data_IF_254071523907
#
_entry.id   IF_254071523907
#
_cell.length_a   1.000
_cell.length_b   1.000
_cell.length_c   1.000
_cell.angle_alpha   90.00
_cell.angle_beta   90.00
_cell.angle_gamma   90.00
#
_symmetry.space_group_name_H-M   'P 1'
#
loop_
_entity.id
_entity.type
_entity.pdbx_description
1 polymer ?
#
# COMPACT_ATOMS: atom_id res chain seq x y z
N UNK A 1 -9.74 14.99 -9.01
CA UNK A 1 -8.42 14.67 -8.81
C UNK A 1 -8.36 13.05 -8.72
N UNK A 2 -8.96 12.10 -8.35
CA UNK A 2 -8.25 10.59 -8.04
C UNK A 2 -7.46 10.37 -9.65
N UNK A 3 -8.75 10.99 -10.69
CA UNK A 3 -8.71 10.07 -12.29
C UNK A 3 -7.40 11.20 -12.79
N UNK A 4 -7.10 12.22 -12.00
CA UNK A 4 -5.95 13.65 -12.95
C UNK A 4 -4.60 12.47 -12.52
N UNK A 5 -4.73 11.66 -11.39
CA UNK A 5 -3.45 11.33 -10.22
C UNK A 5 -3.20 9.86 -11.01
N UNK A 6 -4.04 8.93 -11.55
CA UNK A 6 -4.03 8.10 -12.14
C UNK A 6 -3.21 7.72 -13.84
N UNK A 7 -3.13 8.85 -14.60
CA UNK A 7 -1.76 8.67 -15.56
C UNK A 7 -0.56 9.25 -15.05
N UNK A 8 -0.26 9.36 -14.19
CA UNK A 8 1.29 9.80 -13.19
C UNK A 8 1.28 8.32 -12.78
N UNK A 9 0.65 7.51 -11.63
CA UNK A 9 1.08 6.84 -10.83
C UNK A 9 0.56 5.66 -11.07
N UNK A 10 -0.11 5.72 -12.32
CA UNK A 10 -0.01 4.27 -13.32
C UNK A 10 -1.81 3.41 -12.61
N UNK A 11 -2.32 3.57 -11.01
CA UNK A 11 -2.84 3.23 -10.93
C UNK A 11 -4.15 3.58 -9.26
N UNK A 12 -5.23 3.32 -9.24
CA UNK A 12 -6.09 3.94 -8.93
C UNK A 12 -5.61 3.74 -6.96
N UNK A 13 -4.98 2.58 -6.45
CA UNK A 13 -4.60 2.37 -5.09
C UNK A 13 -3.24 3.35 -5.13
N UNK A 14 -2.74 3.67 -5.91
CA UNK A 14 -1.29 4.47 -5.87
C UNK A 14 -1.67 6.24 -5.42
N UNK A 15 -2.33 6.25 -6.55
CA UNK A 15 -3.45 7.58 -6.57
C UNK A 15 -3.85 7.71 -6.20
N UNK A 16 -4.63 7.12 -5.22
CA UNK A 16 -5.66 7.53 -3.42
C UNK A 16 -4.53 7.38 -2.60
N UNK A 17 -3.18 7.04 -2.60
CA UNK A 17 -2.44 7.08 -1.72
C UNK A 17 -1.44 8.40 -1.49
N UNK A 18 -1.75 8.49 -2.93
CA UNK A 18 -0.76 10.00 -3.23
C UNK A 18 -1.93 11.30 -2.80
N UNK A 19 -3.42 10.88 -3.11
CA UNK A 19 -4.01 12.29 -2.51
C UNK A 19 -4.21 12.12 -1.15
N UNK A 20 -3.82 10.31 -0.30
CA UNK A 20 -4.35 11.07 1.52
C UNK A 20 -2.83 11.50 1.47
N UNK A 21 -1.81 11.40 0.91
CA UNK A 21 -0.52 12.61 1.80
C UNK A 21 -0.74 14.00 1.26
N UNK A 22 -1.49 14.36 -0.32
CA UNK A 22 -1.65 15.71 -0.23
C UNK A 22 -2.72 16.29 1.01
N UNK A 23 -3.58 15.62 1.09
CA UNK A 23 -4.25 16.08 2.20
C UNK A 23 -3.92 15.64 4.19
N UNK A 24 -2.96 15.42 4.16
CA UNK A 24 -2.05 15.69 5.42
C UNK A 24 -2.79 14.46 6.03
N UNK A 25 -3.19 13.43 5.54
CA UNK A 25 -3.79 11.95 5.96
C UNK A 25 -2.64 10.63 6.30
N UNK A 26 -1.75 10.95 5.74
CA UNK A 26 -0.98 10.17 5.42
C UNK A 26 0.56 11.63 5.52
N UNK A 27 1.64 10.59 6.18
CA UNK A 27 2.92 11.22 6.22
C UNK A 27 3.87 10.46 5.40
N UNK A 28 4.25 9.63 4.83
CA UNK A 28 5.05 9.37 4.18
C UNK A 28 4.20 7.97 2.71
N UNK A 29 4.43 8.33 1.48
CA UNK A 29 3.97 7.19 0.79
C UNK A 29 5.18 6.44 0.34
N UNK A 30 5.10 4.98 -0.18
CA UNK A 30 5.94 4.10 -0.42
C UNK A 30 5.44 3.11 -1.89
N UNK A 31 6.17 3.74 -2.55
CA UNK A 31 5.83 2.72 -4.15
C UNK A 31 6.75 2.40 -4.67
N UNK A 32 6.78 1.34 -5.74
CA UNK A 32 7.60 1.07 -6.85
C UNK A 32 7.25 1.62 -7.99
N UNK A 33 8.24 1.78 -8.82
CA UNK A 33 8.12 2.70 -10.55
C UNK A 33 9.31 2.15 -10.91
N UNK A 34 9.07 1.78 -12.55
CA UNK A 34 9.89 1.65 -13.33
C UNK A 34 10.67 2.91 -13.32
N UNK A 35 12.18 2.42 -13.95
CA UNK A 35 12.50 3.72 -14.61
C UNK A 35 11.83 5.00 -15.51
N UNK A 36 10.84 4.61 -16.36
CA UNK A 36 10.25 5.43 -17.39
C UNK A 36 9.39 5.81 -16.65
N UNK A 37 8.54 5.60 -15.83
CA UNK A 37 7.35 6.18 -14.64
C UNK A 37 8.15 7.20 -13.88
N UNK A 38 9.36 6.97 -13.52
CA UNK A 38 10.25 7.87 -12.41
C UNK A 38 10.06 9.50 -13.14
N UNK A 39 10.32 10.06 -14.18
CA UNK A 39 9.99 11.40 -15.08
C UNK A 39 8.55 12.00 -14.55
N UNK A 40 7.63 11.20 -14.78
CA UNK A 40 6.75 12.05 -14.60
C UNK A 40 6.13 11.94 -12.95
N UNK A 41 6.85 11.11 -12.38
CA UNK A 41 6.57 11.28 -10.98
C UNK A 41 7.36 12.28 -10.14
N UNK A 42 8.78 12.72 -10.57
CA UNK A 42 9.59 13.69 -10.20
C UNK A 42 9.14 14.88 -10.70
N UNK A 43 8.49 15.00 -11.76
CA UNK A 43 7.98 16.51 -12.31
C UNK A 43 6.95 16.48 -11.00
N UNK A 44 5.90 15.82 -10.84
CA UNK A 44 4.73 16.38 -10.39
C UNK A 44 5.19 16.38 -8.68
N UNK A 45 6.20 15.33 -8.28
CA UNK A 45 6.18 15.73 -6.72
C UNK A 45 6.93 17.09 -6.90
N UNK A 46 8.26 17.91 -7.61
CA UNK A 46 8.37 18.90 -7.80
C UNK A 46 7.42 20.34 -7.85
N UNK A 47 6.21 20.25 -8.70
CA UNK A 47 5.10 20.40 -8.79
C UNK A 47 4.35 20.78 -7.45
N UNK A 48 4.50 19.94 -7.08
CA UNK A 48 3.66 20.14 -5.28
C UNK A 48 4.51 20.09 -4.11
N UNK A 49 5.49 20.59 -4.30
CA UNK A 49 6.52 20.84 -2.91
C UNK A 49 6.40 19.16 -2.28
N UNK A 50 6.72 18.48 -3.03
CA UNK A 50 6.56 17.14 -2.40
C UNK A 50 8.16 16.60 -2.21
N UNK A 51 8.70 16.05 -1.03
CA UNK A 51 9.93 15.84 -1.31
C UNK A 51 10.18 14.22 -1.89
N UNK A 52 11.65 13.54 -2.08
CA UNK A 52 11.10 12.30 -3.34
C UNK A 52 12.74 11.52 -3.01
N UNK A 53 12.34 10.74 -2.53
CA UNK A 53 13.34 9.71 -2.20
C UNK A 53 13.48 8.37 -2.43
N UNK A 54 14.92 7.44 -3.31
CA UNK A 54 14.47 6.51 -4.55
C UNK A 54 15.22 5.88 -3.76
N UNK A 55 15.51 4.42 -3.41
CA UNK A 55 15.74 3.31 -4.10
C UNK A 55 16.82 3.01 -4.71
N UNK A 56 18.31 2.98 -4.15
CA UNK A 56 19.07 2.62 -5.49
C UNK A 56 18.82 1.40 -5.77
N UNK A 57 18.16 0.19 -5.19
CA UNK A 57 17.77 -0.92 -5.13
C UNK A 57 17.03 -1.19 -5.74
N UNK A 58 17.02 -1.64 -6.78
CA UNK A 58 15.96 -2.36 -8.46
C UNK A 58 15.36 -3.75 -8.00
N UNK A 59 14.03 -3.70 -7.64
CA UNK A 59 13.01 -4.94 -7.59
C UNK A 59 12.61 -5.75 -8.27
N UNK A 60 12.83 -6.77 -8.73
CA UNK A 60 12.08 -7.34 -9.84
C UNK A 60 10.97 -7.97 -9.15
N UNK A 61 9.51 -8.18 -9.64
CA UNK A 61 8.68 -8.84 -9.05
C UNK A 61 8.50 -10.36 -9.53
N UNK A 62 8.31 -11.09 -9.14
CA UNK A 62 8.30 -12.81 -9.50
C UNK A 62 7.34 -13.04 -10.18
N UNK A 63 6.49 -12.44 -10.00
CA UNK A 63 5.11 -13.19 -10.41
C UNK A 63 4.47 -12.60 -11.79
N UNK A 64 5.37 -12.57 -12.82
CA UNK A 64 4.85 -11.54 -14.00
C UNK A 64 3.78 -11.68 -14.50
N UNK A 65 2.49 -12.51 -13.60
CA UNK A 65 0.61 -12.57 -14.70
C UNK A 65 -0.03 -11.91 -13.13
N UNK A 66 0.55 -11.63 -12.19
CA UNK A 66 -0.52 -10.89 -11.52
C UNK A 66 -0.24 -9.39 -11.24
N UNK A 67 -1.08 -8.47 -11.38
CA UNK A 67 -1.33 -7.15 -10.93
C UNK A 67 -0.44 -6.74 -9.92
N UNK A 68 -0.47 -7.50 -9.34
CA UNK A 68 -0.05 -6.95 -7.11
C UNK A 68 0.66 -8.28 -7.39
N UNK A 69 2.35 -8.37 -6.78
CA UNK A 69 2.79 -9.34 -5.78
C UNK A 69 3.09 -8.66 -4.80
N UNK A 70 3.08 -9.46 -3.79
CA UNK A 70 3.92 -9.03 -2.15
C UNK A 70 5.13 -9.68 -2.43
N UNK A 71 6.27 -10.79 -3.65
CA UNK A 71 7.52 -11.13 -3.77
C UNK A 71 7.63 -10.02 -4.80
N UNK A 72 9.64 -10.00 -4.39
CA UNK A 72 10.22 -9.37 -4.67
C UNK A 72 11.27 -9.67 -4.81
N UNK A 73 12.48 -9.82 -5.86
CA UNK A 73 13.94 -10.28 -5.40
C UNK A 73 14.99 -8.65 -6.05
N UNK A 74 15.71 -8.73 -5.80
CA UNK A 74 16.84 -7.61 -6.01
C UNK A 74 17.21 -8.08 -7.55
N UNK A 75 16.96 -6.94 -8.06
CA UNK A 75 17.12 -7.39 -9.68
C UNK A 75 18.89 -6.87 -9.89
N UNK A 76 19.03 -8.20 -11.13
CA UNK A 76 20.41 -7.58 -11.52
C UNK A 76 20.83 -6.66 -12.41
N UNK A 77 21.96 -5.83 -12.15
CA UNK A 77 21.92 -4.44 -13.01
C UNK A 77 21.37 -4.34 -14.23
N UNK A 78 21.67 -5.24 -14.70
CA UNK A 78 20.98 -5.08 -16.83
C UNK A 78 19.49 -5.54 -16.65
N UNK A 79 18.93 -6.01 -15.14
CA UNK A 79 17.23 -6.35 -15.24
C UNK A 79 16.32 -5.20 -15.17
N UNK A 80 15.35 -5.60 -16.02
CA UNK A 80 14.18 -4.46 -15.59
C UNK A 80 13.70 -4.96 -14.09
N UNK A 81 13.32 -3.63 -13.45
CA UNK A 81 12.72 -3.96 -12.36
C UNK A 81 12.38 -2.41 -11.39
N UNK A 82 11.58 -2.28 -10.56
CA UNK A 82 10.85 -1.06 -10.39
C UNK A 82 11.67 -0.52 -8.60
N UNK A 83 12.02 0.18 -9.00
CA UNK A 83 12.46 1.36 -7.24
C UNK A 83 11.70 1.38 -6.75
N UNK A 84 11.58 1.20 -5.39
CA UNK A 84 11.28 1.73 -4.20
C UNK A 84 10.62 3.93 -4.18
N UNK A 85 10.27 4.12 -3.65
CA UNK A 85 9.92 5.46 -3.67
C UNK A 85 9.25 6.15 -2.89
N UNK A 86 9.59 6.94 -1.68
CA UNK A 86 9.31 7.77 -0.81
C UNK A 86 9.22 9.27 -1.05
N UNK A 87 7.97 9.16 -0.56
CA UNK A 87 7.46 10.54 -1.43
C UNK A 87 6.59 11.50 0.40
N UNK A 88 7.00 12.33 0.73
CA UNK A 88 6.71 13.29 1.33
C UNK A 88 6.64 14.76 1.63
N UNK A 89 5.93 15.47 2.29
CA UNK A 89 5.88 16.43 2.53
C UNK A 89 6.67 17.17 3.09
N UNK A 90 7.64 16.08 4.13
CA UNK A 90 8.81 16.30 4.73
C UNK A 90 9.77 15.15 4.76
N UNK A 91 11.35 16.17 4.36
CA UNK A 91 11.99 15.59 3.58
C UNK A 91 12.72 14.55 4.72
N UNK A 92 12.83 15.31 6.07
CA UNK A 92 13.65 13.76 7.11
C UNK A 92 12.56 12.73 7.08
N UNK A 93 11.03 12.80 6.77
CA UNK A 93 10.19 11.67 6.72
C UNK A 93 10.72 10.99 5.35
N UNK A 94 10.66 10.82 4.56
CA UNK A 94 11.44 10.51 2.77
C UNK A 94 12.50 9.81 3.19
N UNK A 95 13.79 10.82 3.74
CA UNK A 95 15.00 10.08 3.81
C UNK A 95 15.37 8.73 5.03
N UNK A 96 14.57 9.28 5.84
CA UNK A 96 14.13 8.56 7.31
C UNK A 96 13.36 6.87 6.77
N UNK A 97 12.37 7.07 5.93
CA UNK A 97 11.48 6.16 5.62
C UNK A 97 12.79 4.84 4.68
N UNK A 98 13.50 5.50 3.97
CA UNK A 98 14.11 4.84 3.25
C UNK A 98 15.22 4.12 3.92
N UNK A 99 15.67 5.10 5.26
CA UNK A 99 16.66 4.81 5.95
C UNK A 99 16.21 3.07 6.33
N UNK A 100 15.09 3.00 7.10
CA UNK A 100 14.47 2.21 7.86
C UNK A 100 13.88 0.77 6.72
N UNK A 101 13.79 0.93 5.67
CA UNK A 101 14.03 -0.27 4.40
C UNK A 101 15.43 -0.45 4.67
N UNK A 102 16.72 0.40 4.85
CA UNK A 102 17.75 -0.64 4.31
C UNK A 102 18.55 -1.53 5.48
N UNK A 103 17.90 -0.91 6.55
CA UNK A 103 18.05 -1.57 7.75
C UNK A 103 17.28 -2.55 8.03
N UNK A 104 16.18 -2.89 7.27
CA UNK A 104 15.59 -3.87 7.75
C UNK A 104 14.64 -3.65 8.85
N UNK A 105 14.20 -2.77 9.35
CA UNK A 105 13.27 -2.03 10.15
C UNK A 105 11.84 -1.79 9.94
N UNK A 106 11.31 -3.21 10.35
CA UNK A 106 9.63 -2.95 9.54
C UNK A 106 8.77 -2.35 10.14
N UNK A 107 9.63 -2.29 11.86
CA UNK A 107 8.65 -1.64 12.67
C UNK A 107 8.36 -0.12 12.85
N UNK A 108 9.47 0.55 12.70
CA UNK A 108 9.74 1.58 12.73
C UNK A 108 9.31 2.52 11.05
N UNK A 109 9.67 1.75 9.92
CA UNK A 109 9.26 2.00 8.22
C UNK A 109 7.59 2.34 8.79
N UNK A 110 6.86 1.07 9.42
CA UNK A 110 5.43 1.06 9.16
C UNK A 110 4.66 2.27 9.75
N UNK A 111 5.68 2.72 10.94
CA UNK A 111 5.18 4.12 11.65
C UNK A 111 5.23 4.93 10.52
N UNK A 112 6.40 5.28 10.10
CA UNK A 112 6.69 6.46 9.21
C UNK A 112 5.46 6.35 8.23
N UNK A 113 5.22 5.45 7.71
CA UNK A 113 4.41 5.17 6.24
C UNK A 113 2.61 5.33 7.05
N UNK A 114 2.78 5.97 8.40
CA UNK A 114 1.36 6.14 8.96
C UNK A 114 0.47 5.03 9.64
N UNK A 115 1.01 3.89 9.21
CA UNK A 115 0.37 2.96 10.06
C UNK A 115 -0.31 2.21 11.24
N UNK A 116 -1.39 2.00 11.94
CA UNK A 116 -1.65 1.83 13.26
C UNK A 116 -0.44 0.92 14.03
N UNK A 117 0.16 1.36 14.81
CA UNK A 117 0.86 0.54 15.46
C UNK A 117 0.73 -0.66 15.65
N UNK A 118 -0.84 -0.94 16.03
CA UNK A 118 -1.15 -3.01 16.21
C UNK A 118 -0.78 -3.85 15.09
N UNK A 119 -0.89 -2.98 13.69
CA UNK A 119 -1.03 -3.47 12.68
C UNK A 119 0.59 -3.65 11.91
N UNK A 120 1.50 -2.48 12.41
CA UNK A 120 3.23 -2.38 12.43
C UNK A 120 3.82 -3.76 13.35
N UNK A 121 2.97 -3.58 14.58
CA UNK A 121 3.44 -4.99 14.97
C UNK A 121 2.90 -6.34 15.20
N UNK A 122 1.77 -6.49 14.74
CA UNK A 122 1.16 -7.67 13.92
C UNK A 122 2.02 -8.01 12.85
N UNK A 123 2.67 -6.87 11.29
CA UNK A 123 3.60 -7.45 10.43
C UNK A 123 4.70 -7.53 10.76
N UNK A 124 5.80 -7.08 12.39
CA UNK A 124 6.54 -7.60 12.24
C UNK A 124 7.13 -8.64 13.03
N UNK A 125 6.28 -8.88 14.19
CA UNK A 125 6.05 -10.73 14.43
C UNK A 125 5.63 -11.51 13.66
N UNK A 126 5.08 -11.26 12.74
CA UNK A 126 4.78 -12.42 11.96
C UNK A 126 5.10 -12.49 10.31
N UNK A 127 6.49 -11.48 10.28
CA UNK A 127 7.49 -11.12 9.00
C UNK A 127 8.30 -12.47 9.04
N UNK A 128 8.33 -13.15 8.40
CA UNK A 128 9.70 -14.16 8.33
C UNK A 128 9.86 -14.27 6.44
N UNK A 129 11.56 -14.13 6.24
CA UNK A 129 11.74 -14.11 4.55
C UNK A 129 11.12 -14.92 4.14
N UNK A 130 10.73 -15.91 4.46
CA UNK A 130 10.37 -17.61 3.79
C UNK A 130 8.67 -17.36 3.59
N UNK A 131 8.13 -16.74 5.07
CA UNK A 131 6.61 -17.03 5.18
C UNK A 131 5.60 -16.03 4.36
N UNK A 132 6.63 -15.20 3.29
CA UNK A 132 5.72 -14.40 2.35
C UNK A 132 5.39 -14.62 0.76
N UNK A 133 5.75 -16.29 1.06
CA UNK A 133 5.23 -16.82 -0.15
C UNK A 133 3.78 -17.09 -0.32
N UNK A 134 2.93 -17.49 0.65
CA UNK A 134 2.31 -17.70 0.80
C UNK A 134 0.45 -17.10 1.40
N UNK A 135 0.44 -15.81 1.41
CA UNK A 135 -0.50 -14.79 2.27
C UNK A 135 -0.72 -15.20 3.37
N UNK A 136 0.28 -15.64 4.13
CA UNK A 136 -0.10 -15.97 6.14
C UNK A 136 -1.05 -15.18 6.48
N UNK A 137 -0.48 -13.39 5.95
CA UNK A 137 -0.89 -12.38 7.22
C UNK A 137 -2.52 -12.60 6.92
N UNK A 138 -3.08 -12.27 5.86
CA UNK A 138 -4.58 -12.49 5.27
C UNK A 138 -5.28 -13.51 6.47
N UNK A 139 -4.62 -14.66 6.02
CA UNK A 139 -5.35 -15.73 6.99
C UNK A 139 -5.33 -16.05 8.30
N UNK A 140 -4.62 -15.53 8.60
CA UNK A 140 -4.17 -14.65 10.00
C UNK A 140 -5.15 -13.25 10.43
N UNK A 141 -4.81 -12.62 9.99
CA UNK A 141 -6.00 -11.66 10.15
C UNK A 141 -7.56 -11.81 10.06
N UNK A 142 -7.55 -12.70 9.14
CA UNK A 142 -9.36 -13.48 9.13
C UNK A 142 -9.69 -14.11 10.19
N UNK A 143 -8.48 -15.20 10.60
CA UNK A 143 -8.86 -15.86 12.38
C UNK A 143 -9.47 -14.96 13.06
N UNK A 144 -8.54 -13.98 13.28
CA UNK A 144 -8.61 -13.37 14.45
C UNK A 144 -9.59 -11.74 14.37
N UNK A 145 -10.70 -12.04 13.09
CA UNK A 145 -11.48 -11.41 13.12
C UNK A 145 -12.87 -11.51 13.04
N UNK A 146 -13.77 -10.78 14.16
CA UNK A 146 -15.03 -11.19 14.15
C UNK A 146 -15.94 -10.66 13.25
N UNK A 147 -15.45 -9.70 12.45
CA UNK A 147 -16.44 -9.13 11.55
C UNK A 147 -15.46 -8.50 10.22
N UNK A 148 -16.08 -8.39 9.05
CA UNK A 148 -14.97 -8.28 8.01
C UNK A 148 -15.65 -6.98 7.57
N UNK A 149 -14.96 -5.70 7.55
CA UNK A 149 -15.27 -4.56 7.23
C UNK A 149 -14.55 -4.08 5.63
N UNK A 150 -15.92 -3.83 5.14
CA UNK A 150 -14.83 -3.13 3.38
C UNK A 150 -13.95 -2.52 3.63
N UNK A 151 -13.72 -1.53 4.60
CA UNK A 151 -12.99 -0.65 4.82
C UNK A 151 -11.54 -0.81 4.86
N UNK A 152 -11.46 -2.32 5.43
CA UNK A 152 -10.04 -2.87 5.41
C UNK A 152 -10.47 -4.04 4.47
N UNK A 153 -10.76 -4.21 3.64
CA UNK A 153 -10.93 -5.10 2.68
C UNK A 153 -9.47 -5.10 1.56
N UNK A 154 -8.85 -5.65 1.92
CA UNK A 154 -7.26 -5.76 0.58
C UNK A 154 -7.35 -6.96 -0.23
N UNK A 155 -8.38 -7.66 -0.25
CA UNK A 155 -8.74 -9.03 -0.90
C UNK A 155 -8.59 -8.79 -2.61
N UNK A 156 -9.21 -7.30 -2.92
CA UNK A 156 -9.18 -6.66 -3.94
C UNK A 156 -8.11 -6.25 -4.69
N UNK A 157 -6.99 -5.79 -3.90
CA UNK A 157 -5.81 -5.01 -4.60
C UNK A 157 -5.27 -5.35 -5.91
N UNK A 158 -5.73 -6.46 -5.96
CA UNK A 158 -5.16 -7.22 -7.34
C UNK A 158 -5.91 -6.88 -8.73
N UNK A 159 -7.27 -6.45 -8.30
CA UNK A 159 -8.16 -5.25 -9.18
C UNK A 159 -8.00 -3.96 -8.82
N UNK A 160 -7.14 -3.09 -8.50
CA UNK A 160 -6.99 -2.49 -8.30
C UNK A 160 -7.72 -1.57 -7.23
N UNK A 161 -8.57 -1.94 -6.08
CA UNK A 161 -9.20 -1.56 -5.00
C UNK A 161 -8.34 -1.68 -3.96
N UNK A 162 -8.68 -1.27 -2.39
CA UNK A 162 -8.40 -1.13 -1.35
C UNK A 162 -7.48 0.53 -0.77
N UNK A 163 -8.79 0.74 0.37
CA UNK A 163 -8.86 1.77 1.13
C UNK A 163 -8.22 1.90 1.67
N UNK A 164 -6.87 0.63 2.14
CA UNK A 164 -5.56 0.53 3.43
C UNK A 164 -4.33 0.38 2.36
N UNK A 165 -3.63 0.57 2.88
CA UNK A 165 -1.86 0.34 2.29
C UNK A 165 -1.24 -0.28 3.08
N UNK A 166 -1.59 -0.82 4.10
CA UNK A 166 -1.28 -1.89 4.69
C UNK A 166 -1.79 -3.12 4.61
N UNK A 167 -1.42 -4.03 5.40
CA UNK A 167 -1.83 -6.02 6.28
C UNK A 167 -2.48 -5.34 7.36
N UNK A 168 -3.93 -5.16 7.57
CA UNK A 168 -4.48 -5.26 8.84
C UNK A 168 -4.07 -6.37 9.82
N UNK A 169 -4.42 -6.13 11.34
CA UNK A 169 -3.94 -6.86 12.14
C UNK A 169 -4.66 -7.79 12.21
N UNK A 170 -6.28 -7.47 11.89
CA UNK A 170 -7.85 -8.05 11.81
C UNK A 170 -8.39 -7.01 10.64
N UNK A 171 -9.38 -7.94 10.01
CA UNK A 171 -10.53 -7.34 9.43
C UNK A 171 -11.54 -5.85 10.27
N UNK A 172 -11.55 -5.91 11.21
CA UNK A 172 -12.29 -5.22 12.57
C UNK A 172 -11.45 -4.81 13.26
N UNK A 173 -10.15 -4.26 12.56
CA UNK A 173 -9.12 -2.90 13.14
C UNK A 173 -9.50 -2.04 13.20
N UNK A 174 -9.98 -1.42 14.30
CA UNK A 174 -10.86 -0.18 14.37
C UNK A 174 -9.56 1.42 13.99
N UNK A 175 -8.67 1.24 14.03
CA UNK A 175 -7.82 1.91 13.68
C UNK A 175 -7.92 2.32 12.38
N UNK A 176 -7.64 0.82 11.26
CA UNK A 176 -7.22 0.52 10.14
C UNK A 176 -8.73 0.96 9.21
N UNK A 177 -9.75 0.80 10.05
CA UNK A 177 -11.11 1.13 9.61
C UNK A 177 -11.41 3.13 9.76
N UNK A 178 -10.55 3.68 10.81
CA UNK A 178 -10.47 5.23 10.46
C UNK A 178 -9.87 5.20 9.28
N UNK A 179 -8.70 4.77 9.15
CA UNK A 179 -7.79 5.03 7.58
C UNK A 179 -8.62 4.73 6.35
N UNK A 180 -9.38 3.63 6.20
CA UNK A 180 -10.13 3.38 5.31
C UNK A 180 -10.98 4.53 5.16
N UNK A 181 -11.61 4.72 5.90
CA UNK A 181 -13.10 5.70 6.33
C UNK A 181 -12.47 6.95 5.84
N UNK A 182 -11.65 8.01 6.38
CA UNK A 182 -10.50 8.91 5.68
C UNK A 182 -10.10 8.66 4.22
N UNK A 183 -9.96 7.83 3.62
CA UNK A 183 -9.60 7.31 2.72
C UNK A 183 -10.55 7.37 1.29
N UNK A 184 -11.98 7.06 1.71
CA UNK A 184 -12.94 6.48 0.99
C UNK A 184 -13.62 8.27 0.88
N UNK A 185 -13.49 9.09 1.82
CA UNK A 185 -14.19 10.13 1.58
C UNK A 185 -12.97 11.46 0.81
N UNK A 186 -11.71 10.82 0.71
CA UNK A 186 -11.26 11.91 -0.42
C UNK A 186 -11.43 11.63 -1.73
N UNK A 187 -12.45 10.31 -2.31
CA UNK A 187 -12.84 10.15 -3.42
C UNK A 187 -14.40 10.94 -3.33
N UNK A 188 -14.70 11.34 -4.90
CA UNK A 188 -15.70 12.01 -5.03
C UNK A 188 -17.07 10.73 -5.53
N UNK A 189 -18.29 11.04 -5.52
CA UNK A 189 -19.49 10.33 -5.36
C UNK A 189 -19.01 8.97 -6.16
N UNK A 190 -18.22 9.23 -7.85
CA UNK A 190 -18.48 8.59 -8.63
C UNK A 190 -17.65 6.84 -7.93
N UNK A 191 -16.42 7.94 -7.37
CA UNK A 191 -14.97 6.58 -7.30
C UNK A 191 -15.47 5.99 -6.46
N UNK A 192 -16.26 6.98 -4.72
CA UNK A 192 -16.22 6.19 -3.31
C UNK A 192 -17.70 5.38 -4.10
N UNK A 193 -18.48 5.03 -5.21
CA UNK A 193 -19.56 3.96 -5.07
C UNK A 193 -18.59 2.78 -6.20
N UNK A 194 -17.79 3.20 -6.61
CA UNK A 194 -17.12 2.20 -7.59
C UNK A 194 -16.40 1.18 -7.12
N UNK A 195 -15.35 2.11 -5.39
CA UNK A 195 -14.47 1.45 -4.58
C UNK A 195 -15.52 0.73 -3.69
N UNK A 196 -16.63 1.12 -2.81
CA UNK A 196 -17.70 0.35 -2.53
C UNK A 196 -17.81 -1.21 -2.92
N UNK A 197 -18.51 -0.80 -4.02
CA UNK A 197 -19.12 -1.67 -4.63
C UNK A 197 -17.82 -2.98 -4.99
N UNK A 198 -16.63 -2.74 -5.21
CA UNK A 198 -15.74 -3.75 -5.13
C UNK A 198 -14.89 -4.01 -3.84
N UNK A 199 -14.98 -3.70 -2.92
CA UNK A 199 -14.60 -4.13 -1.54
C UNK A 199 -15.88 -4.59 -0.33
N UNK A 200 -17.18 -4.42 -0.97
CA UNK A 200 -18.07 -5.43 -0.19
C UNK A 200 -18.61 -6.53 -1.28
N UNK A 201 -19.42 -7.53 -0.15
CA UNK A 201 -19.38 -8.88 -0.96
C UNK A 201 -18.66 -10.16 -0.16
N UNK A 202 -18.78 -11.29 -1.07
CA UNK A 202 -18.40 -12.50 -0.64
C UNK A 202 -16.60 -12.78 -1.60
N UNK A 203 -15.84 -12.59 -0.68
CA UNK A 203 -14.35 -13.03 -1.19
C UNK A 203 -13.95 -14.50 -0.74
N UNK A 204 -13.08 -15.14 -1.52
CA UNK A 204 -12.58 -16.67 -1.76
C UNK A 204 -11.61 -16.85 -1.15
N UNK A 205 -10.97 -16.72 0.42
CA UNK A 205 -9.65 -17.20 0.47
C UNK A 205 -9.31 -18.64 0.71
N UNK A 206 -9.05 -19.43 -0.38
CA UNK A 206 -8.60 -20.58 -0.30
C UNK A 206 -9.63 -21.56 0.02
N UNK A 207 -9.70 -21.75 1.31
CA UNK A 207 -10.98 -22.75 1.70
C UNK A 207 -12.14 -22.19 2.86
N UNK A 208 -12.11 -20.92 3.04
CA UNK A 208 -13.09 -20.04 3.49
C UNK A 208 -13.75 -18.91 2.84
N UNK A 209 -14.77 -18.27 2.67
CA UNK A 209 -15.69 -17.40 2.19
C UNK A 209 -15.72 -16.28 3.48
N UNK A 210 -15.25 -14.91 2.92
CA UNK A 210 -15.09 -13.82 3.77
C UNK A 210 -16.15 -13.07 3.31
N UNK A 211 -17.30 -12.69 4.28
CA UNK A 211 -18.42 -11.68 4.06
C UNK A 211 -18.10 -10.73 4.38
N UNK A 212 -17.82 -9.41 3.32
CA UNK A 212 -17.50 -7.89 3.62
C UNK A 212 -18.47 -7.29 3.93
N UNK A 213 -19.46 -6.61 4.83
CA UNK A 213 -20.20 -5.58 4.60
C UNK A 213 -19.50 -4.43 5.35
#
# INVERSE_FOLDING_TARGET
MLNELIPIFGTRIKSLEILSLLQNKKPVVRQGFYDDELKIVKKFCKKNNLFIEISDIKIKILDKNIKFSNKGIIAKENEIGMRFVYISKDEYLAVKSHYYEIVHDHKNLGKFLGYPKCCSEFFSNNFDSESDLNNIFIEKAAKDSNLYSYYNNILNRHKDYALIFHFPCKFDCKESIKIGKNNLNLLDNKNKKEFINNLKGKFNLKKEILEFK
#
